data_IF_595996924694
#
_entry.id   IF_595996924694
#
_cell.length_a   1.000
_cell.length_b   1.000
_cell.length_c   1.000
_cell.angle_alpha   90.00
_cell.angle_beta   90.00
_cell.angle_gamma   90.00
#
_symmetry.space_group_name_H-M   'P 1'
#
loop_
_entity.id
_entity.type
_entity.pdbx_description
1 polymer ?
#
# COMPACT_ATOMS: atom_id res chain seq x y z
N UNK A 1 -22.80 -58.28 -18.22
CA UNK A 1 -21.92 -57.81 -17.40
C UNK A 1 -21.39 -56.44 -18.32
N UNK A 2 -21.84 -55.41 -18.64
CA UNK A 2 -21.49 -54.22 -19.39
C UNK A 2 -22.30 -52.90 -18.76
N UNK A 3 -21.53 -52.69 -17.52
CA UNK A 3 -22.04 -50.82 -17.37
C UNK A 3 -21.10 -50.01 -17.82
N UNK A 4 -22.17 -49.14 -18.69
CA UNK A 4 -21.76 -48.08 -19.52
C UNK A 4 -20.76 -47.00 -18.72
N UNK A 5 -19.88 -46.14 -18.91
CA UNK A 5 -19.63 -44.84 -17.88
C UNK A 5 -20.85 -43.85 -18.40
N UNK A 6 -21.38 -43.68 -16.97
CA UNK A 6 -22.15 -42.38 -16.69
C UNK A 6 -20.80 -40.95 -17.17
N UNK A 7 -21.24 -40.59 -18.38
CA UNK A 7 -20.67 -39.38 -19.03
C UNK A 7 -21.58 -37.95 -18.33
N UNK A 8 -21.19 -37.57 -16.93
CA UNK A 8 -21.15 -36.32 -16.40
C UNK A 8 -21.15 -34.99 -17.31
N UNK A 9 -22.34 -34.86 -17.92
CA UNK A 9 -22.23 -33.66 -18.36
C UNK A 9 -22.16 -32.72 -17.72
N UNK A 10 -21.31 -32.09 -17.57
CA UNK A 10 -20.82 -30.61 -16.79
C UNK A 10 -21.31 -29.10 -17.41
N UNK A 11 -22.81 -28.94 -17.31
CA UNK A 11 -23.20 -28.32 -18.08
C UNK A 11 -22.60 -26.82 -17.64
N UNK A 12 -21.76 -26.60 -18.00
CA UNK A 12 -21.19 -25.12 -18.34
C UNK A 12 -22.40 -24.50 -18.60
N UNK A 13 -22.94 -23.54 -17.50
CA UNK A 13 -24.46 -22.33 -17.87
C UNK A 13 -22.65 -21.68 -17.87
N UNK A 14 -22.94 -20.92 -19.22
CA UNK A 14 -22.31 -19.70 -19.65
C UNK A 14 -23.27 -18.91 -19.46
N UNK A 15 -22.88 -17.82 -18.28
CA UNK A 15 -23.38 -16.29 -17.99
C UNK A 15 -23.62 -15.54 -19.08
N UNK A 16 -24.13 -15.44 -20.08
CA UNK A 16 -24.11 -14.55 -21.28
C UNK A 16 -24.57 -13.13 -20.53
N UNK A 17 -23.44 -12.18 -20.82
CA UNK A 17 -24.08 -11.01 -20.10
C UNK A 17 -24.88 -9.80 -21.03
N UNK A 18 -25.21 -10.45 -21.71
CA UNK A 18 -26.05 -10.04 -22.83
C UNK A 18 -27.59 -9.48 -22.68
N UNK A 19 -28.16 -9.83 -21.40
CA UNK A 19 -29.16 -9.26 -20.72
C UNK A 19 -28.85 -8.15 -19.79
N UNK A 20 -28.05 -7.88 -19.72
CA UNK A 20 -27.50 -7.41 -18.27
C UNK A 20 -26.51 -6.11 -19.31
N UNK A 21 -27.64 -4.95 -19.78
CA UNK A 21 -26.88 -4.70 -20.84
C UNK A 21 -26.04 -2.99 -19.93
N UNK A 22 -25.06 -3.48 -20.69
CA UNK A 22 -23.25 -2.40 -19.86
C UNK A 22 -23.76 -0.90 -20.50
N UNK A 23 -23.60 -0.23 -19.28
CA UNK A 23 -24.14 1.25 -19.51
C UNK A 23 -23.25 2.17 -19.09
N UNK A 24 -22.68 3.08 -19.41
CA UNK A 24 -22.06 4.26 -18.59
C UNK A 24 -22.54 4.93 -17.81
N UNK A 25 -21.90 5.44 -16.50
CA UNK A 25 -22.22 5.83 -15.21
C UNK A 25 -23.32 5.22 -14.44
N UNK A 26 -23.59 4.39 -14.90
CA UNK A 26 -24.86 3.84 -13.74
C UNK A 26 -24.33 3.69 -12.08
N UNK A 27 -25.36 4.39 -11.66
CA UNK A 27 -25.36 4.65 -10.32
C UNK A 27 -25.35 3.29 -9.59
N UNK A 28 -24.36 2.59 -8.25
CA UNK A 28 -25.19 1.63 -7.60
C UNK A 28 -24.48 2.17 -5.99
N UNK A 29 -25.68 1.92 -5.02
CA UNK A 29 -25.94 2.16 -3.95
C UNK A 29 -26.12 1.16 -2.93
N UNK A 30 -25.72 1.58 -2.14
CA UNK A 30 -25.47 0.42 -0.68
C UNK A 30 -26.66 0.21 -0.33
N UNK A 31 -27.22 -0.81 -0.40
CA UNK A 31 -28.34 -2.00 0.47
C UNK A 31 -29.01 -1.58 1.67
N UNK A 32 -30.27 -1.55 1.94
CA UNK A 32 -30.47 -1.02 3.61
C UNK A 32 -29.67 -1.84 4.28
N UNK A 33 -29.64 -3.28 3.76
CA UNK A 33 -29.15 -4.52 5.02
C UNK A 33 -27.49 -4.25 4.95
N UNK A 34 -26.97 -3.97 6.44
CA UNK A 34 -25.38 -4.21 6.11
C UNK A 34 -24.66 -5.32 5.72
N UNK A 35 -23.81 -5.22 4.96
CA UNK A 35 -23.08 -6.87 4.94
C UNK A 35 -23.73 -7.47 3.70
N UNK A 36 -24.87 -6.83 2.27
CA UNK A 36 -25.32 -7.30 1.51
C UNK A 36 -24.59 -6.81 0.58
N UNK A 37 -24.14 -7.40 -0.28
CA UNK A 37 -23.71 -7.38 -1.41
C UNK A 37 -24.09 -7.14 -2.87
N UNK A 38 -23.70 -5.92 -3.59
CA UNK A 38 -24.07 -6.52 -5.58
C UNK A 38 -23.44 -6.85 -6.02
N UNK A 39 -23.74 -7.67 -6.94
CA UNK A 39 -22.98 -8.13 -7.89
C UNK A 39 -23.04 -7.53 -9.15
N UNK A 40 -22.36 -7.58 -10.16
CA UNK A 40 -22.42 -7.41 -11.37
C UNK A 40 -22.03 -7.88 -12.35
N UNK A 41 -22.80 -8.79 -13.57
CA UNK A 41 -23.85 -9.04 -13.68
C UNK A 41 -24.70 -9.76 -12.58
N UNK A 42 -26.06 -9.28 -11.75
CA UNK A 42 -26.46 -9.96 -10.46
C UNK A 42 -26.54 -11.13 -10.41
N UNK A 43 -26.45 -12.05 -12.05
CA UNK A 43 -26.77 -13.34 -11.98
C UNK A 43 -24.95 -14.52 -11.34
N UNK A 44 -23.83 -13.41 -11.68
CA UNK A 44 -22.32 -13.66 -10.92
C UNK A 44 -22.26 -13.73 -9.46
N UNK A 45 -21.34 -15.27 -9.19
CA UNK A 45 -21.04 -15.38 -7.89
C UNK A 45 -19.78 -16.17 -7.96
N UNK A 46 -18.49 -15.65 -6.97
CA UNK A 46 -17.16 -15.49 -6.92
C UNK A 46 -16.93 -17.32 -7.50
N UNK A 47 -17.81 -17.98 -7.41
CA UNK A 47 -18.12 -19.55 -7.90
C UNK A 47 -17.76 -19.68 -9.44
N UNK A 48 -18.18 -18.81 -10.26
CA UNK A 48 -18.48 -18.89 -11.33
C UNK A 48 -17.07 -18.24 -12.39
N UNK A 49 -16.76 -18.75 -13.54
CA UNK A 49 -16.21 -17.87 -14.27
C UNK A 49 -17.30 -16.38 -14.59
N UNK A 50 -16.31 -15.10 -14.64
CA UNK A 50 -16.36 -14.06 -15.01
C UNK A 50 -17.36 -14.03 -16.42
N UNK A 51 -18.01 -13.37 -16.35
CA UNK A 51 -19.13 -13.39 -17.75
C UNK A 51 -17.73 -12.88 -19.18
N UNK A 52 -18.43 -13.34 -20.13
CA UNK A 52 -17.92 -12.95 -21.61
C UNK A 52 -18.43 -11.15 -21.28
N UNK A 53 -17.73 -10.25 -21.81
CA UNK A 53 -17.81 -9.08 -22.28
C UNK A 53 -18.24 -9.11 -24.00
N UNK A 54 -18.53 -8.22 -24.54
CA UNK A 54 -18.64 -8.08 -26.15
C UNK A 54 -17.58 -7.08 -26.09
N UNK A 55 -16.71 -7.33 -27.53
CA UNK A 55 -16.32 -6.80 -28.30
C UNK A 55 -16.26 -5.29 -28.32
N UNK A 56 -15.49 -3.90 -28.07
CA UNK A 56 -15.19 -2.55 -28.43
C UNK A 56 -16.27 -2.30 -27.22
N UNK A 57 -17.04 -3.10 -25.95
CA UNK A 57 -17.87 -2.34 -25.18
C UNK A 57 -16.86 -1.42 -24.02
N UNK A 58 -17.75 -0.35 -23.66
CA UNK A 58 -17.45 0.09 -22.58
C UNK A 58 -18.24 0.64 -21.46
N UNK A 59 -18.07 0.03 -19.91
CA UNK A 59 -19.17 0.27 -18.97
C UNK A 59 -18.33 1.05 -18.29
N UNK A 60 -19.28 1.52 -17.37
CA UNK A 60 -18.73 2.57 -15.93
C UNK A 60 -20.04 2.39 -14.87
N UNK A 61 -19.92 2.42 -14.01
CA UNK A 61 -20.05 2.14 -12.90
C UNK A 61 -19.82 3.38 -11.17
N UNK A 62 -20.37 4.28 -10.76
CA UNK A 62 -20.27 5.11 -9.67
C UNK A 62 -21.05 4.48 -8.66
N UNK A 63 -20.06 4.11 -7.39
CA UNK A 63 -20.67 3.41 -6.37
C UNK A 63 -20.51 3.90 -5.46
N UNK A 64 -21.46 4.63 -4.80
CA UNK A 64 -21.88 5.32 -3.79
C UNK A 64 -21.40 5.25 -2.22
N UNK A 65 -21.02 5.99 -1.33
CA UNK A 65 -20.74 5.21 0.29
C UNK A 65 -21.09 6.02 0.76
N UNK A 66 -22.00 5.89 1.74
CA UNK A 66 -22.39 6.59 2.71
C UNK A 66 -21.17 6.96 4.01
N UNK A 67 -21.12 8.08 4.83
CA UNK A 67 -20.59 8.69 5.66
C UNK A 67 -20.87 7.42 6.52
N UNK A 68 -19.28 7.28 7.21
CA UNK A 68 -19.35 6.19 8.23
C UNK A 68 -19.48 4.59 7.98
N UNK A 69 -19.23 4.95 6.13
CA UNK A 69 -19.15 3.47 5.38
C UNK A 69 -17.57 3.50 5.03
N UNK A 70 -16.87 2.31 4.47
CA UNK A 70 -16.07 1.81 3.64
C UNK A 70 -16.88 1.26 2.14
N UNK A 71 -16.29 0.62 1.37
CA UNK A 71 -16.89 -0.21 0.26
C UNK A 71 -15.40 -1.05 0.09
N UNK A 72 -15.66 -2.43 0.24
CA UNK A 72 -15.24 -3.72 -0.49
C UNK A 72 -15.08 -4.23 -1.49
N UNK A 73 -14.79 -3.72 -2.44
CA UNK A 73 -14.84 -4.26 -4.08
C UNK A 73 -13.90 -5.30 -4.68
N UNK A 74 -14.44 -6.21 -5.10
CA UNK A 74 -14.10 -7.76 -5.50
C UNK A 74 -14.28 -8.02 -7.08
N UNK A 75 -12.56 -8.18 -7.71
CA UNK A 75 -13.23 -7.67 -9.33
C UNK A 75 -12.61 -9.64 -9.75
N UNK A 76 -13.54 -9.56 -10.89
CA UNK A 76 -12.41 -11.06 -11.55
C UNK A 76 -13.44 -11.12 -13.29
N UNK A 77 -11.63 -10.80 -13.25
CA UNK A 77 -11.79 -10.49 -14.97
C UNK A 77 -10.33 -10.62 -15.87
N UNK A 78 -10.46 -10.55 -16.99
CA UNK A 78 -8.85 -10.71 -17.87
C UNK A 78 -9.02 -10.69 -19.20
N UNK A 79 -8.41 -9.18 -19.49
CA UNK A 79 -8.21 -9.24 -21.42
C UNK A 79 -7.45 -9.84 -22.09
N UNK A 80 -7.57 -10.18 -23.26
CA UNK A 80 -6.61 -10.83 -24.14
C UNK A 80 -5.89 -10.24 -24.79
N UNK A 81 -6.37 -8.88 -24.86
CA UNK A 81 -5.28 -7.96 -26.03
C UNK A 81 -4.73 -6.93 -24.89
N UNK A 82 -3.93 -5.97 -25.85
CA UNK A 82 -3.01 -4.83 -24.82
C UNK A 82 -3.66 -3.71 -24.80
N UNK A 83 -4.88 -3.90 -25.12
CA UNK A 83 -5.48 -2.37 -25.43
C UNK A 83 -6.77 -1.79 -23.94
N UNK A 84 -7.18 -3.06 -23.97
CA UNK A 84 -7.96 -3.32 -22.81
C UNK A 84 -8.11 -2.81 -21.31
N UNK A 85 -8.71 -2.12 -20.67
CA UNK A 85 -8.29 -2.35 -18.86
C UNK A 85 -9.67 -1.63 -18.21
N UNK A 86 -9.16 -2.55 -16.80
CA UNK A 86 -9.91 -2.20 -15.87
C UNK A 86 -9.42 -1.50 -15.05
N UNK A 87 -10.11 -0.45 -14.38
CA UNK A 87 -9.71 0.69 -13.75
C UNK A 87 -10.88 1.54 -12.89
N UNK A 88 -10.14 1.54 -11.75
CA UNK A 88 -10.62 2.02 -10.23
C UNK A 88 -10.26 3.11 -10.17
N UNK A 89 -10.93 4.31 -10.05
CA UNK A 89 -11.04 5.89 -9.29
C UNK A 89 -11.17 5.78 -7.98
N UNK A 90 -11.24 6.49 -7.10
CA UNK A 90 -11.33 6.51 -5.61
C UNK A 90 -11.65 8.08 -5.29
N UNK A 91 -12.00 8.07 -4.28
CA UNK A 91 -12.69 9.87 -4.14
C UNK A 91 -11.10 10.90 -4.17
N UNK A 92 -10.55 10.64 -3.99
CA UNK A 92 -8.83 10.94 -3.78
C UNK A 92 -8.45 11.52 -5.67
N UNK A 93 -8.58 10.68 -6.53
CA UNK A 93 -8.82 10.69 -7.91
C UNK A 93 -7.64 9.62 -8.07
N UNK A 94 -7.10 8.68 -7.17
CA UNK A 94 -6.22 7.93 -7.78
C UNK A 94 -6.93 7.02 -8.64
N UNK A 95 -5.47 7.06 -9.87
CA UNK A 95 -6.44 5.56 -10.78
C UNK A 95 -5.32 4.05 -10.47
N UNK A 96 -6.19 3.28 -10.76
CA UNK A 96 -5.49 2.27 -10.73
C UNK A 96 -6.39 1.26 -11.77
N UNK A 97 -5.19 1.37 -13.16
CA UNK A 97 -5.75 0.36 -14.54
C UNK A 97 -4.62 -0.96 -13.97
N UNK A 98 -5.54 -2.32 -14.66
CA UNK A 98 -4.88 -3.30 -14.63
C UNK A 98 -5.94 -4.02 -15.99
N UNK A 99 -5.17 -5.47 -16.36
CA UNK A 99 -5.40 -5.99 -17.32
C UNK A 99 -5.97 -7.51 -16.74
N UNK A 100 -5.58 -7.85 -15.78
CA UNK A 100 -6.36 -9.18 -15.07
C UNK A 100 -6.45 -8.61 -13.61
N UNK A 101 -7.46 -9.28 -13.21
CA UNK A 101 -7.88 -9.27 -11.21
C UNK A 101 -8.48 -10.76 -11.01
N UNK A 102 -7.64 -11.45 -10.27
CA UNK A 102 -8.01 -12.54 -9.56
C UNK A 102 -8.24 -12.86 -8.21
N UNK A 103 -9.76 -11.92 -8.18
CA UNK A 103 -10.65 -11.71 -7.24
C UNK A 103 -10.25 -11.20 -5.84
N UNK A 104 -8.62 -10.26 -5.62
CA UNK A 104 -7.64 -9.49 -4.93
C UNK A 104 -8.85 -8.12 -4.35
N UNK A 105 -9.17 -7.72 -3.18
CA UNK A 105 -9.80 -6.58 -2.60
C UNK A 105 -9.25 -5.63 -2.86
N UNK A 106 -10.27 -4.41 -2.95
CA UNK A 106 -9.87 -3.20 -3.13
C UNK A 106 -10.92 -2.45 -2.21
N UNK A 107 -10.28 -1.21 -1.98
CA UNK A 107 -10.85 -0.65 -0.34
C UNK A 107 -11.29 0.76 -0.79
N UNK A 108 -12.23 1.41 -0.49
CA UNK A 108 -13.10 2.81 -0.67
C UNK A 108 -13.26 3.11 0.06
N UNK A 109 -12.75 4.41 0.51
CA UNK A 109 -13.84 4.93 1.80
C UNK A 109 -15.33 6.26 0.61
N UNK A 110 -15.67 6.86 1.90
CA UNK A 110 -16.66 8.03 1.43
C UNK A 110 -16.40 9.01 0.94
N UNK A 111 -16.94 9.13 -0.34
CA UNK A 111 -18.49 9.13 -0.67
C UNK A 111 -18.66 8.39 -1.89
N UNK A 112 -17.42 8.05 -2.94
CA UNK A 112 -17.74 7.30 -3.96
C UNK A 112 -16.51 7.07 -4.90
N UNK A 113 -16.50 5.68 -5.18
CA UNK A 113 -15.29 5.28 -6.58
C UNK A 113 -15.68 5.49 -7.64
N UNK A 114 -15.11 5.18 -8.75
CA UNK A 114 -15.61 4.44 -10.14
C UNK A 114 -14.69 3.37 -10.65
N UNK A 115 -15.33 2.42 -11.07
CA UNK A 115 -15.28 1.21 -11.98
C UNK A 115 -15.64 1.70 -13.51
N UNK A 116 -15.11 1.17 -14.23
CA UNK A 116 -14.74 1.69 -15.56
C UNK A 116 -13.75 0.38 -16.27
N UNK A 117 -14.45 -0.30 -17.17
CA UNK A 117 -14.10 -0.85 -18.16
C UNK A 117 -14.12 -0.61 -19.99
N UNK A 118 -12.24 -0.25 -20.25
CA UNK A 118 -12.76 -0.41 -21.67
C UNK A 118 -11.94 -1.30 -22.10
N UNK A 119 -13.06 -2.18 -23.37
CA UNK A 119 -12.21 -3.23 -24.04
C UNK A 119 -12.23 -2.93 -25.21
N UNK A 120 -11.36 -3.18 -26.31
CA UNK A 120 -11.00 -3.35 -27.59
C UNK A 120 -11.21 -4.54 -27.76
N UNK A 121 -11.10 -5.88 -27.40
CA UNK A 121 -10.77 -7.03 -27.86
C UNK A 121 -11.73 -8.04 -26.87
N UNK A 122 -11.96 -8.94 -26.95
CA UNK A 122 -12.31 -10.14 -25.85
C UNK A 122 -11.89 -10.19 -24.39
N UNK A 123 -12.55 -9.60 -23.77
CA UNK A 123 -12.62 -9.89 -21.83
C UNK A 123 -13.42 -10.21 -21.03
N UNK A 124 -13.38 -11.10 -20.01
CA UNK A 124 -14.14 -11.12 -19.20
C UNK A 124 -13.97 -9.96 -17.88
N UNK A 125 -15.61 -9.67 -17.28
CA UNK A 125 -15.52 -9.08 -16.34
C UNK A 125 -16.44 -9.31 -15.25
N UNK A 126 -16.37 -9.36 -14.13
CA UNK A 126 -17.49 -9.45 -12.91
C UNK A 126 -17.01 -8.55 -11.72
N UNK A 127 -17.64 -8.21 -10.61
CA UNK A 127 -17.31 -7.48 -9.63
C UNK A 127 -18.86 -7.64 -8.73
N UNK A 128 -18.22 -7.51 -7.33
CA UNK A 128 -18.37 -7.60 -5.84
C UNK A 128 -18.80 -6.80 -5.35
N UNK A 129 -19.31 -5.71 -4.91
CA UNK A 129 -19.44 -4.70 -4.00
C UNK A 129 -20.09 -4.86 -2.37
N UNK A 130 -19.24 -4.88 -1.49
CA UNK A 130 -19.87 -4.84 -0.10
C UNK A 130 -19.48 -3.78 0.64
N UNK A 131 -20.92 -3.33 1.69
CA UNK A 131 -20.32 -1.99 2.37
C UNK A 131 -20.30 -2.47 3.97
N UNK A 132 -19.49 -1.90 4.31
CA UNK A 132 -19.13 -2.43 5.83
C UNK A 132 -18.96 -0.94 6.42
N UNK A 133 -19.86 -1.05 8.02
CA UNK A 133 -19.11 0.37 8.94
C UNK A 133 -17.17 0.35 8.77
N UNK A 134 -17.33 1.82 9.21
CA UNK A 134 -15.81 1.88 9.47
C UNK A 134 -15.47 1.47 10.85
N UNK A 135 -14.36 1.51 11.56
CA UNK A 135 -13.89 1.16 12.80
C UNK A 135 -13.92 2.35 13.74
N UNK A 136 -14.66 2.52 14.78
CA UNK A 136 -14.02 3.57 15.55
C UNK A 136 -12.59 3.97 15.79
N UNK A 137 -12.06 5.21 16.16
CA UNK A 137 -10.79 5.57 16.55
C UNK A 137 -10.11 4.67 18.09
N UNK A 138 -9.01 3.91 17.88
CA UNK A 138 -8.42 3.18 19.00
C UNK A 138 -7.53 4.07 19.53
N UNK A 139 -6.49 4.58 19.25
CA UNK A 139 -5.45 5.29 20.02
C UNK A 139 -5.35 6.81 18.85
N UNK A 140 -5.28 7.65 19.89
CA UNK A 140 -3.71 8.71 19.24
C UNK A 140 -2.54 9.03 19.96
N UNK A 141 -1.72 8.43 18.61
CA UNK A 141 -0.81 8.11 18.97
C UNK A 141 0.58 9.76 18.69
N UNK A 142 1.77 10.14 19.88
CA UNK A 142 1.94 11.01 19.68
C UNK A 142 3.66 10.85 18.96
N UNK A 143 3.74 10.90 17.80
CA UNK A 143 5.31 11.11 17.15
C UNK A 143 5.79 12.40 17.13
N UNK A 144 7.47 11.79 17.70
CA UNK A 144 7.93 13.27 18.59
C UNK A 144 9.66 12.77 17.60
N UNK A 145 10.42 13.06 19.01
CA UNK A 145 12.44 12.30 18.48
C UNK A 145 12.59 11.48 17.84
N UNK A 146 11.50 10.47 18.90
CA UNK A 146 11.60 8.98 18.76
C UNK A 146 10.72 8.38 17.60
N UNK A 147 11.45 8.02 16.37
CA UNK A 147 10.55 7.40 15.44
C UNK A 147 9.26 6.10 16.07
N UNK A 148 8.52 5.85 15.31
CA UNK A 148 6.91 5.18 14.96
C UNK A 148 6.93 4.24 14.37
N UNK A 149 7.20 3.12 14.83
CA UNK A 149 6.62 1.82 14.05
C UNK A 149 6.05 0.95 14.34
N UNK A 150 4.69 0.37 13.55
CA UNK A 150 3.50 -0.24 13.75
C UNK A 150 3.20 -1.00 12.59
N UNK A 151 2.72 -2.37 13.14
CA UNK A 151 2.05 -3.10 11.62
C UNK A 151 0.74 -2.63 11.26
N UNK A 152 0.63 -2.55 10.44
CA UNK A 152 -0.27 -1.66 9.32
C UNK A 152 -1.62 -2.60 9.49
N UNK A 153 -1.07 -3.91 9.40
CA UNK A 153 -2.23 -5.17 8.59
C UNK A 153 -1.80 -6.08 9.90
N UNK A 154 -2.31 -6.17 10.62
CA UNK A 154 -2.50 -7.01 11.84
C UNK A 154 -3.86 -7.32 12.46
N UNK A 155 -4.64 -6.24 12.42
CA UNK A 155 -5.83 -5.95 13.21
C UNK A 155 -6.40 -4.67 12.52
N UNK A 156 -7.66 -4.97 12.50
CA UNK A 156 -8.55 -3.76 11.97
C UNK A 156 -8.72 -2.51 13.10
N UNK A 157 -8.06 -1.50 12.56
CA UNK A 157 -7.94 -0.62 13.81
C UNK A 157 -8.18 0.96 12.67
N UNK A 158 -8.35 2.22 13.57
CA UNK A 158 -8.38 3.26 12.60
C UNK A 158 -7.16 3.98 14.36
N UNK A 159 -6.57 4.54 13.61
CA UNK A 159 -5.52 5.20 14.83
C UNK A 159 -5.34 6.65 14.00
N UNK A 160 -5.02 7.89 14.70
CA UNK A 160 -4.64 9.17 14.69
C UNK A 160 -3.19 9.13 15.03
N UNK A 161 -2.32 9.75 14.38
CA UNK A 161 -0.92 9.80 14.25
C UNK A 161 -0.64 11.49 14.39
N UNK A 162 0.17 11.78 15.22
CA UNK A 162 -0.06 13.20 15.69
C UNK A 162 1.64 13.31 16.42
N UNK A 163 2.22 14.78 15.77
CA UNK A 163 3.21 15.63 16.48
C UNK A 163 2.65 16.64 17.08
N UNK A 164 3.32 17.09 18.28
CA UNK A 164 3.13 18.66 19.14
C UNK A 164 4.00 19.72 18.26
N UNK A 165 5.40 19.04 17.94
CA UNK A 165 6.18 20.37 17.79
C UNK A 165 6.44 20.33 15.99
N UNK A 166 5.93 19.33 15.46
CA UNK A 166 5.92 19.85 13.80
C UNK A 166 5.04 20.03 13.32
N UNK A 167 5.01 20.79 11.79
CA UNK A 167 3.72 20.83 11.29
C UNK A 167 3.10 19.93 10.47
N UNK A 168 4.16 18.94 10.56
CA UNK A 168 4.07 17.71 9.02
C UNK A 168 4.51 16.26 9.64
N UNK A 169 4.08 15.88 9.34
CA UNK A 169 4.47 13.84 9.91
C UNK A 169 4.91 13.11 8.54
N UNK A 170 6.14 12.75 8.93
CA UNK A 170 6.52 11.40 6.91
C UNK A 170 6.32 10.28 7.52
N UNK A 171 5.50 10.10 6.30
CA UNK A 171 5.22 8.52 6.76
C UNK A 171 6.16 7.37 5.25
N UNK A 172 6.33 6.63 6.12
CA UNK A 172 7.08 4.94 5.01
C UNK A 172 6.78 3.87 4.90
N UNK A 173 6.25 2.98 4.27
CA UNK A 173 5.40 1.66 3.75
C UNK A 173 6.78 0.71 3.80
N UNK A 174 6.49 -0.16 4.51
CA UNK A 174 7.79 -1.34 4.50
C UNK A 174 7.14 -2.98 4.38
N UNK A 175 6.47 -3.05 3.36
CA UNK A 175 5.95 -4.56 3.40
C UNK A 175 6.33 -5.72 3.52
N UNK A 176 5.97 -7.01 4.08
CA UNK A 176 6.41 -8.04 4.28
C UNK A 176 7.19 -8.80 3.57
N UNK A 177 6.28 -8.66 2.25
CA UNK A 177 6.45 -9.18 0.98
C UNK A 177 7.05 -8.19 -0.14
N UNK A 178 7.57 -8.04 -0.60
CA UNK A 178 7.95 -6.54 -1.68
C UNK A 178 7.24 -7.85 -2.94
N UNK A 179 7.34 -8.45 -3.37
CA UNK A 179 6.46 -8.75 -4.60
C UNK A 179 4.98 -9.36 -4.76
N UNK A 180 4.22 -9.14 -3.01
CA UNK A 180 3.40 -9.38 -3.26
C UNK A 180 2.53 -8.99 -2.23
N UNK A 181 1.71 -7.93 -2.05
CA UNK A 181 1.54 -6.61 -0.96
C UNK A 181 0.16 -6.11 -1.52
N UNK A 182 -0.66 -6.78 -1.50
CA UNK A 182 -1.81 -6.67 -1.91
C UNK A 182 -2.60 -6.08 -0.35
N UNK A 183 -2.42 -6.82 0.86
CA UNK A 183 -2.67 -6.61 2.21
C UNK A 183 -2.65 -5.11 2.42
N UNK A 184 -2.06 -4.37 1.50
CA UNK A 184 -1.55 -2.91 1.63
C UNK A 184 -2.71 -2.02 1.38
N UNK A 185 -3.53 -2.56 0.73
CA UNK A 185 -4.82 -2.00 0.28
C UNK A 185 -5.97 -2.14 0.85
N UNK A 186 -6.20 -2.68 2.06
CA UNK A 186 -6.83 -2.25 3.40
C UNK A 186 -6.81 -1.51 4.08
N UNK A 187 -5.51 -0.83 4.12
CA UNK A 187 -4.95 0.28 4.83
C UNK A 187 -5.28 1.57 4.51
N UNK A 188 -6.17 2.37 4.55
CA UNK A 188 -6.12 3.56 4.30
C UNK A 188 -5.28 4.79 5.01
N UNK A 189 -4.99 6.14 4.06
CA UNK A 189 -4.28 7.31 4.52
C UNK A 189 -5.23 8.51 4.52
N UNK A 190 -5.51 9.25 5.56
CA UNK A 190 -6.26 10.42 5.43
C UNK A 190 -5.20 11.32 6.17
N UNK A 191 -4.81 12.83 5.62
CA UNK A 191 -4.06 13.98 5.87
C UNK A 191 -4.99 14.77 7.02
N UNK A 192 -4.60 14.72 8.03
CA UNK A 192 -5.73 15.28 9.15
C UNK A 192 -5.83 14.76 10.41
N UNK A 193 -6.42 15.50 11.46
CA UNK A 193 -7.10 14.54 12.53
C UNK A 193 -7.89 13.70 12.82
N UNK A 194 -8.70 13.51 11.68
CA UNK A 194 -10.15 12.54 11.69
C UNK A 194 -10.21 12.64 10.22
N UNK A 195 -11.00 11.45 10.25
CA UNK A 195 -12.43 10.83 9.04
C UNK A 195 -13.01 11.95 8.65
N UNK A 196 -13.84 13.20 9.29
CA UNK A 196 -14.74 14.09 9.01
C UNK A 196 -13.93 15.34 8.70
N UNK A 197 -12.97 15.86 8.89
CA UNK A 197 -12.05 17.17 8.79
C UNK A 197 -10.46 16.65 8.27
N UNK A 198 -10.26 15.34 7.76
CA UNK A 198 -9.04 14.81 6.77
C UNK A 198 -9.33 14.47 5.38
N UNK A 199 -8.45 14.87 4.91
CA UNK A 199 -8.94 14.34 3.30
C UNK A 199 -8.23 12.86 3.22
N UNK A 200 -9.36 12.21 2.82
CA UNK A 200 -8.21 10.50 1.89
C UNK A 200 -7.23 10.91 0.75
N UNK A 201 -6.03 10.62 1.08
CA UNK A 201 -5.05 10.43 0.64
C UNK A 201 -4.94 9.30 -0.30
N UNK A 202 -4.74 8.24 0.10
CA UNK A 202 -4.78 7.18 -0.86
C UNK A 202 -4.41 5.61 -0.16
N UNK A 203 -4.72 4.84 -0.30
CA UNK A 203 -4.30 3.19 0.53
C UNK A 203 -2.61 3.20 0.72
N UNK A 204 -2.21 2.26 1.24
CA UNK A 204 -0.81 2.27 0.92
C UNK A 204 -0.16 1.37 0.30
N UNK A 205 -0.65 0.73 -0.20
CA UNK A 205 -0.15 -0.32 -1.56
C UNK A 205 -0.07 1.01 -2.66
N UNK A 206 -0.90 1.93 -2.90
CA UNK A 206 -0.42 3.00 -3.96
C UNK A 206 0.58 3.76 -3.64
N UNK A 207 0.75 4.03 -2.23
CA UNK A 207 1.52 4.85 -1.50
C UNK A 207 2.84 3.79 -1.91
N UNK A 208 3.33 2.69 -1.54
CA UNK A 208 4.27 2.10 -1.61
C UNK A 208 4.74 2.19 -3.22
N UNK A 209 4.19 1.84 -4.20
CA UNK A 209 3.99 1.96 -5.43
C UNK A 209 4.92 3.28 -5.84
N UNK A 210 4.48 4.32 -4.91
CA UNK A 210 5.31 5.53 -5.73
C UNK A 210 7.12 5.58 -4.69
N UNK A 211 7.90 4.44 -4.33
CA UNK A 211 8.90 4.51 -3.99
C UNK A 211 9.33 5.62 -2.78
N UNK A 212 8.40 6.37 -3.04
CA UNK A 212 9.06 7.70 -2.12
C UNK A 212 8.49 7.86 -0.68
N UNK A 213 8.68 8.42 0.44
CA UNK A 213 7.95 8.75 1.30
C UNK A 213 7.23 9.81 0.75
N UNK A 214 6.12 9.63 2.00
CA UNK A 214 4.91 10.58 1.92
C UNK A 214 4.98 11.48 2.69
N UNK A 215 4.54 12.63 2.78
CA UNK A 215 4.80 13.79 4.44
C UNK A 215 3.12 14.60 4.23
N UNK A 216 2.76 14.58 5.27
CA UNK A 216 1.44 15.25 5.58
C UNK A 216 1.29 16.35 5.63
N UNK A 217 0.63 17.31 4.91
CA UNK A 217 0.44 18.99 5.06
C UNK A 217 -0.17 19.45 6.15
N UNK A 218 -0.46 18.50 7.27
CA UNK A 218 -0.74 18.80 8.63
C UNK A 218 0.17 17.53 9.39
N UNK A 219 -0.09 18.10 11.02
CA UNK A 219 0.98 17.51 12.07
C UNK A 219 -0.02 16.44 12.34
N UNK A 220 -0.93 15.92 12.17
CA UNK A 220 -1.58 14.74 11.79
C UNK A 220 -1.95 13.91 11.02
N UNK A 221 -1.90 12.62 10.65
CA UNK A 221 -2.18 11.19 9.91
C UNK A 221 -3.06 10.08 10.49
N UNK A 222 -4.12 10.17 10.01
CA UNK A 222 -5.08 8.62 10.26
C UNK A 222 -4.64 8.01 9.62
N UNK A 223 -4.09 6.76 9.92
CA UNK A 223 -4.01 5.15 9.28
C UNK A 223 -5.16 4.86 9.98
N UNK A 224 -5.88 3.72 9.18
CA UNK A 224 -7.12 2.85 8.72
C UNK A 224 -7.07 1.41 8.28
N UNK A 225 -7.37 0.63 8.82
CA UNK A 225 -6.78 -0.52 8.65
C UNK A 225 -8.58 -1.55 8.33
N UNK A 226 -8.92 -1.97 7.48
CA UNK A 226 -10.39 -2.42 7.41
C UNK A 226 -10.28 -3.58 7.42
N UNK A 227 -9.02 -4.14 7.06
CA UNK A 227 -8.86 -5.90 7.28
C UNK A 227 -7.84 -6.70 7.86
N UNK A 228 -8.06 -7.54 8.71
CA UNK A 228 -6.75 -7.80 9.36
C UNK A 228 -6.11 -9.11 8.32
N UNK A 229 -4.79 -9.04 8.19
CA UNK A 229 -4.62 -9.88 7.62
C UNK A 229 -3.04 -10.80 8.53
N UNK A 230 -2.76 -11.59 8.17
CA UNK A 230 -1.43 -12.16 9.00
C UNK A 230 0.15 -11.41 8.57
N UNK A 231 -0.62 -10.69 7.52
CA UNK A 231 0.61 -9.64 7.35
C UNK A 231 1.47 -8.87 8.09
N UNK A 232 3.10 -9.01 8.35
CA UNK A 232 3.67 -7.94 9.04
C UNK A 232 3.83 -7.10 8.48
N UNK A 233 3.11 -6.13 7.38
CA UNK A 233 3.37 -5.10 6.76
C UNK A 233 3.62 -3.46 7.93
N UNK A 234 4.90 -2.89 7.70
CA UNK A 234 5.42 -1.71 8.48
C UNK A 234 4.88 -0.84 8.17
N UNK A 235 4.79 0.35 9.17
CA UNK A 235 5.19 2.08 9.08
C UNK A 235 5.73 2.20 9.74
N UNK A 236 6.64 3.38 8.99
CA UNK A 236 7.32 4.11 10.15
C UNK A 236 6.65 5.65 9.99
N UNK A 237 6.73 5.90 11.05
CA UNK A 237 6.34 7.18 11.19
C UNK A 237 7.71 7.97 11.90
N UNK A 238 7.86 9.26 10.84
CA UNK A 238 8.91 10.40 11.54
C UNK A 238 8.14 12.00 11.22
N UNK A 239 8.59 12.48 12.90
CA UNK A 239 9.00 13.77 12.50
C UNK A 239 9.50 14.78 11.68
N UNK A 240 8.94 15.22 10.55
CA UNK A 240 9.30 15.85 9.32
C UNK A 240 10.24 16.98 9.70
N UNK A 241 10.28 17.74 10.99
CA UNK A 241 10.96 18.68 11.73
C UNK A 241 12.73 18.30 11.90
N UNK A 242 12.57 16.93 12.00
CA UNK A 242 14.14 15.98 12.24
C UNK A 242 14.60 15.59 10.36
N UNK A 243 13.68 15.93 9.72
CA UNK A 243 14.15 15.59 8.35
C UNK A 243 14.43 16.41 6.91
N UNK A 244 14.60 17.78 8.01
CA UNK A 244 15.33 18.89 7.70
C UNK A 244 16.76 18.75 6.93
N UNK A 245 16.60 19.11 5.73
CA UNK A 245 17.95 18.89 4.43
C UNK A 245 17.96 17.46 4.19
N UNK A 246 17.18 16.38 4.47
CA UNK A 246 16.96 15.25 3.62
C UNK A 246 16.51 14.74 2.30
N UNK A 247 17.14 15.43 1.19
CA UNK A 247 15.90 15.73 -0.07
C UNK A 247 15.35 13.97 -0.57
N UNK A 248 16.17 12.82 -0.26
CA UNK A 248 15.73 11.75 -1.01
C UNK A 248 15.99 10.70 0.54
N UNK A 249 14.76 9.82 0.91
CA UNK A 249 14.93 8.61 1.37
C UNK A 249 14.70 7.29 0.80
N UNK A 250 15.44 6.33 1.16
CA UNK A 250 15.63 5.02 0.10
C UNK A 250 15.07 3.95 1.06
N UNK A 251 14.14 2.98 0.66
CA UNK A 251 14.44 2.26 1.71
C UNK A 251 15.26 1.16 1.76
N UNK A 252 15.57 0.93 2.92
CA UNK A 252 16.46 -0.53 2.83
C UNK A 252 15.56 -1.73 3.48
N UNK A 253 15.80 -2.60 2.43
CA UNK A 253 14.87 -4.05 2.68
C UNK A 253 16.06 -5.18 2.88
N UNK A 254 16.21 -5.35 4.73
CA UNK A 254 17.03 -6.24 5.00
C UNK A 254 16.41 -7.90 4.43
N UNK A 255 17.09 -9.26 3.90
CA UNK A 255 16.91 -10.07 3.29
C UNK A 255 17.72 -11.02 4.14
N UNK A 256 16.81 -12.55 5.10
CA UNK A 256 17.50 -12.94 6.26
C UNK A 256 18.12 -14.32 4.96
N UNK A 257 20.15 -14.46 5.84
CA UNK A 257 20.54 -15.05 5.15
C UNK A 257 21.37 -14.65 3.31
N UNK A 258 20.96 -13.45 3.08
CA UNK A 258 21.60 -13.17 2.18
C UNK A 258 22.40 -12.00 2.49
N UNK A 259 23.47 -11.57 1.22
CA UNK A 259 24.01 -10.05 1.18
C UNK A 259 23.23 -9.35 -0.27
N UNK A 260 23.04 -7.85 0.51
CA UNK A 260 22.10 -7.31 -0.13
C UNK A 260 22.59 -5.60 -0.26
N UNK A 261 22.37 -5.42 -0.76
CA UNK A 261 23.20 -3.19 -1.11
C UNK A 261 21.30 -2.11 -0.66
N UNK A 262 22.48 -1.23 0.03
CA UNK A 262 21.52 -0.03 -0.03
C UNK A 262 22.26 1.33 -0.94
N UNK A 263 21.88 1.61 -2.43
CA UNK A 263 22.01 2.95 -2.37
C UNK A 263 21.47 4.07 -2.14
N UNK A 264 22.28 5.34 -2.07
CA UNK A 264 21.47 6.40 -1.50
C UNK A 264 22.52 7.53 -2.76
N UNK A 265 22.16 8.71 -3.05
CA UNK A 265 22.55 9.38 -4.22
C UNK A 265 21.98 10.95 -3.58
N UNK A 266 23.03 12.02 -3.18
CA UNK A 266 22.44 14.01 -3.40
C UNK A 266 23.06 14.14 -2.25
N UNK A 267 22.44 15.77 -2.24
CA UNK A 267 23.36 16.78 -1.22
C UNK A 267 22.80 16.70 0.15
N UNK A 268 21.71 15.47 0.30
CA UNK A 268 22.01 15.16 2.24
C UNK A 268 20.32 13.68 1.82
N UNK A 269 21.02 12.21 1.70
CA UNK A 269 19.98 11.18 1.10
C UNK A 269 20.33 10.46 2.35
N UNK A 270 19.10 9.49 2.97
CA UNK A 270 18.76 8.65 3.97
C UNK A 270 18.60 7.51 3.17
N UNK A 271 18.99 6.56 4.27
CA UNK A 271 19.19 4.99 3.88
C UNK A 271 18.33 4.36 5.32
N UNK A 272 17.37 4.02 4.98
CA UNK A 272 16.04 3.40 6.49
C UNK A 272 15.64 2.48 6.26
N UNK A 273 15.98 1.28 7.06
CA UNK A 273 15.81 0.10 7.42
C UNK A 273 15.18 -0.04 8.44
N UNK A 274 13.62 -0.77 8.19
CA UNK A 274 12.54 -0.88 9.24
C UNK A 274 12.35 -2.58 9.77
N UNK A 275 12.68 -2.94 10.30
CA UNK A 275 13.19 -4.31 10.71
C UNK A 275 13.79 -5.03 11.98
N UNK A 276 13.08 -6.34 12.05
CA UNK A 276 13.79 -6.94 13.33
C UNK A 276 15.25 -7.92 12.98
N UNK A 277 15.65 -7.97 11.73
CA UNK A 277 16.54 -8.70 11.31
C UNK A 277 17.46 -8.17 11.71
N UNK A 278 18.72 -8.64 12.47
CA UNK A 278 20.30 -7.95 12.62
C UNK A 278 20.63 -8.09 10.85
N UNK A 279 21.55 -6.69 11.12
CA UNK A 279 22.32 -6.30 9.80
C UNK A 279 23.59 -6.10 10.19
N UNK A 280 24.46 -6.64 9.25
CA UNK A 280 25.80 -6.22 9.42
C UNK A 280 26.61 -6.12 8.38
N UNK A 281 27.17 -4.59 8.61
CA UNK A 281 27.72 -3.84 7.00
C UNK A 281 29.07 -4.00 7.04
N UNK A 282 29.67 -4.83 5.55
CA UNK A 282 30.55 -5.15 5.72
C UNK A 282 31.27 -4.68 4.08
N UNK A 283 30.93 -3.53 3.93
CA UNK A 283 31.52 -2.88 2.99
C UNK A 283 30.26 -1.89 2.98
N UNK A 284 31.21 -0.54 2.27
CA UNK A 284 30.83 0.79 1.59
C UNK A 284 31.90 1.65 0.48
N UNK A 285 30.92 1.58 -0.26
CA UNK A 285 31.89 2.57 -1.43
C UNK A 285 31.00 4.02 -1.05
N UNK A 286 31.60 5.46 -0.85
CA UNK A 286 31.46 6.37 -1.40
C UNK A 286 32.70 7.63 -0.99
N UNK A 287 32.72 8.75 -1.03
CA UNK A 287 33.31 9.20 -0.98
C UNK A 287 33.87 9.51 0.34
N UNK A 288 36.07 9.94 0.68
CA UNK A 288 36.27 9.95 1.90
C UNK A 288 35.74 11.05 2.49
N UNK A 289 35.67 12.28 1.95
CA UNK A 289 35.11 13.13 3.00
C UNK A 289 33.34 13.13 2.83
N UNK A 290 32.92 12.62 2.53
CA UNK A 290 31.35 12.47 2.86
C UNK A 290 31.60 11.91 4.07
N UNK A 291 30.36 11.82 4.93
CA UNK A 291 29.80 11.61 6.34
C UNK A 291 28.63 10.69 5.82
N UNK A 292 28.71 9.72 7.20
CA UNK A 292 27.39 9.01 7.80
C UNK A 292 27.39 8.96 8.55
N UNK A 293 26.09 9.43 9.08
CA UNK A 293 25.62 9.55 10.48
C UNK A 293 24.45 8.73 10.56
N UNK A 294 24.79 7.67 11.74
CA UNK A 294 24.07 6.89 12.19
C UNK A 294 23.05 6.86 13.14
N UNK A 295 21.70 6.49 13.05
CA UNK A 295 20.74 6.74 14.06
C UNK A 295 19.74 5.88 14.38
N UNK A 296 19.53 5.39 15.29
CA UNK A 296 18.43 4.52 15.92
C UNK A 296 17.08 4.89 15.87
N UNK A 297 16.40 5.29 15.12
CA UNK A 297 14.90 6.10 14.68
C UNK A 297 15.42 7.03 13.97
N UNK A 298 14.45 8.36 14.42
CA UNK A 298 15.01 9.67 13.82
C UNK A 298 15.89 10.43 13.70
N UNK A 299 16.12 10.97 12.83
CA UNK A 299 17.45 12.28 12.85
C UNK A 299 17.53 12.80 13.84
N UNK A 300 17.31 12.42 14.64
CA UNK A 300 17.17 13.58 16.14
C UNK A 300 18.39 13.25 17.04
N UNK A 301 19.00 14.17 17.87
CA UNK A 301 20.20 13.83 18.93
C UNK A 301 20.16 12.81 19.48
N UNK A 302 18.74 12.59 20.02
CA UNK A 302 18.29 11.39 20.77
C UNK A 302 18.41 10.36 20.52
N UNK A 303 18.62 10.13 19.02
CA UNK A 303 18.64 8.63 18.46
C UNK A 303 20.14 9.09 17.67
N UNK A 304 21.01 9.59 17.63
CA UNK A 304 22.14 9.72 17.41
C UNK A 304 23.35 8.34 17.79
N UNK A 305 23.17 7.00 16.99
CA UNK A 305 24.17 6.83 17.41
C UNK A 305 25.62 7.19 17.29
N UNK A 306 26.08 6.94 15.65
CA UNK A 306 27.51 7.72 15.78
C UNK A 306 27.60 8.49 14.34
N UNK A 307 28.65 9.47 14.01
CA UNK A 307 29.35 9.66 12.42
C UNK A 307 30.39 9.55 12.34
N UNK A 308 30.40 8.94 11.39
CA UNK A 308 31.63 8.62 10.37
C UNK A 308 31.99 9.63 8.79
N UNK A 309 33.27 9.36 8.76
CA UNK A 309 33.80 10.07 7.58
C UNK A 309 33.49 8.82 6.52
N UNK A 310 33.93 8.89 5.25
CA UNK A 310 34.28 7.67 4.12
C UNK A 310 35.40 7.06 4.80
N UNK A 311 36.54 7.61 5.16
CA UNK A 311 37.40 6.62 5.73
C UNK A 311 37.53 5.99 6.98
N UNK A 312 37.13 6.24 7.89
CA UNK A 312 36.60 6.05 9.40
C UNK A 312 35.43 4.59 9.16
N UNK A 313 34.58 5.15 8.26
CA UNK A 313 33.49 4.05 8.15
C UNK A 313 34.48 2.51 7.78
N UNK A 314 34.95 2.37 6.76
CA UNK A 314 35.52 1.85 5.97
C UNK A 314 36.55 1.10 6.95
N UNK A 315 37.08 1.65 7.36
CA UNK A 315 38.36 0.93 8.88
C UNK A 315 37.37 0.30 9.87
N UNK A 316 36.38 1.37 10.09
CA UNK A 316 35.58 0.61 11.25
C UNK A 316 34.38 -1.00 10.96
N UNK A 317 34.73 -1.37 9.43
CA UNK A 317 33.73 -2.68 9.37
C UNK A 317 34.36 -3.79 9.88
N UNK A 318 33.56 -4.77 9.83
CA UNK A 318 32.15 -4.77 10.05
C UNK A 318 31.74 -4.56 11.03
N UNK A 319 30.50 -3.75 10.98
CA UNK A 319 29.45 -3.05 12.08
C UNK A 319 28.05 -3.85 12.02
N UNK A 320 27.95 -3.86 13.14
CA UNK A 320 25.89 -4.85 13.48
C UNK A 320 25.12 -3.76 14.55
N UNK A 321 24.15 -3.58 13.46
CA UNK A 321 22.88 -3.26 13.45
C UNK A 321 21.92 -3.87 14.04
N UNK A 322 21.24 -3.43 15.22
CA UNK A 322 20.06 -4.09 15.47
C UNK A 322 18.55 -3.04 15.98
N UNK A 323 17.67 -3.52 16.47
CA UNK A 323 16.58 -2.77 16.63
C UNK A 323 15.67 -2.47 15.54
N UNK A 324 14.56 -2.03 15.43
CA UNK A 324 13.20 -1.66 14.73
C UNK A 324 13.39 -0.66 13.69
N UNK A 325 14.13 0.31 13.82
CA UNK A 325 14.58 1.35 13.03
C UNK A 325 16.09 1.50 12.73
N UNK A 326 16.41 1.60 11.93
CA UNK A 326 18.01 1.97 11.62
C UNK A 326 18.19 2.89 10.35
N UNK A 327 18.82 4.23 10.36
CA UNK A 327 18.92 5.40 9.69
C UNK A 327 19.97 5.79 9.27
N UNK A 328 20.39 5.46 8.12
CA UNK A 328 22.01 5.94 7.69
C UNK A 328 22.44 7.18 6.90
N UNK A 329 22.36 8.59 7.62
CA UNK A 329 22.33 9.55 6.63
C UNK A 329 23.73 10.45 6.24
N UNK A 330 23.45 10.26 5.02
CA UNK A 330 24.49 10.51 3.95
C UNK A 330 24.91 12.24 3.54
N UNK A 331 25.95 12.97 4.22
CA UNK A 331 26.31 14.04 3.83
C UNK A 331 26.23 14.68 2.24
N UNK A 332 26.70 13.88 1.82
CA UNK A 332 26.68 14.14 0.16
C UNK A 332 27.92 12.97 -0.25
N UNK A 333 26.90 13.08 -2.05
CA UNK A 333 27.08 12.20 -3.05
C UNK A 333 26.86 10.70 -3.17
N UNK A 334 27.04 10.08 -3.34
CA UNK A 334 26.85 8.49 -3.46
C UNK A 334 27.48 7.63 -2.43
N UNK A 335 26.47 6.96 -1.82
CA UNK A 335 26.91 5.70 -1.18
C UNK A 335 26.25 4.31 -1.46
N UNK A 336 26.57 3.20 -1.21
CA UNK A 336 26.56 1.94 -1.69
C UNK A 336 27.29 1.57 -0.11
N UNK A 337 25.81 0.69 0.59
CA UNK A 337 26.38 -0.12 1.62
C UNK A 337 26.13 -1.62 1.33
N UNK A 338 26.93 -2.13 1.38
CA UNK A 338 26.77 -3.80 1.39
C UNK A 338 26.15 -4.52 2.85
N UNK A 339 25.46 -5.23 3.21
CA UNK A 339 25.24 -5.53 4.55
C UNK A 339 24.98 -6.95 3.85
N UNK A 340 24.76 -7.88 5.03
CA UNK A 340 24.94 -9.11 5.58
C UNK A 340 24.08 -9.36 6.73
N UNK A 341 22.76 -10.31 6.35
CA UNK A 341 21.82 -10.46 7.72
C UNK A 341 21.35 -12.02 7.36
#
# INVERSE_FOLDING_TARGET
MFEKPLLLLAVIVAVSAVGNGCQLGKAIYKPVIDGTPVYWPPSWTETQPAPQLETEQSCSWIVTIPRGYYAKLIISGKTTDKDSRFQTVDTAGNLVQTTQENMEPYYFPSPKFTIAVSNTGSATFAFKVVWFPLPYLDDSIRVGPLAKVMNATSTVNYNNYWDANSNSLTLMTFPADTKNYYSLRSTLVFDGPGLSSGCYISNLYQLYQTTNQWTSSQKSIIVLNLEASSSNDKLLFLSSKYLAGIGEMVKLQPQANSIYNGTVNGLMSSLVAVTDLPMQMIDVQMESASTVTVYNGSPAVYALNKTYTGTQLKNALPLSFSGPVVQFVVSSGKAVFTFKS
#
